data_IF_415447542694
#
_entry.id   IF_415447542694
#
_cell.length_a   1.000
_cell.length_b   1.000
_cell.length_c   1.000
_cell.angle_alpha   90.00
_cell.angle_beta   90.00
_cell.angle_gamma   90.00
#
_symmetry.space_group_name_H-M   'P 1'
#
loop_
_entity.id
_entity.type
_entity.pdbx_description
1 polymer ?
#
# COMPACT_ATOMS: atom_id res chain seq x y z
N UNK A 1 23.55 -15.05 2.91
CA UNK A 1 22.77 -13.75 2.05
C UNK A 1 23.71 -12.72 1.75
N UNK A 2 23.40 -12.18 0.72
CA UNK A 2 23.82 -11.07 -0.06
C UNK A 2 23.83 -10.07 -0.17
N UNK A 3 22.75 -9.27 0.74
CA UNK A 3 22.67 -7.95 1.22
C UNK A 3 22.74 -7.74 2.95
N UNK A 4 23.54 -7.07 3.47
CA UNK A 4 23.72 -6.96 4.91
C UNK A 4 23.11 -5.87 5.69
N UNK A 5 22.73 -4.55 4.94
CA UNK A 5 22.37 -3.80 5.59
C UNK A 5 21.48 -2.91 4.42
N UNK A 6 20.59 -2.14 5.00
CA UNK A 6 19.69 -1.36 3.83
C UNK A 6 20.71 0.12 3.18
N UNK A 7 21.66 0.56 3.97
CA UNK A 7 22.52 0.95 3.44
C UNK A 7 23.06 0.62 2.03
N UNK A 8 23.37 -0.21 1.75
CA UNK A 8 23.70 -1.46 0.84
C UNK A 8 22.95 -1.29 -0.44
N UNK A 9 21.24 -1.27 0.04
CA UNK A 9 20.61 -0.70 -1.17
C UNK A 9 19.88 0.18 -1.13
N UNK A 10 20.11 1.47 -0.56
CA UNK A 10 20.30 2.97 -0.85
C UNK A 10 21.63 2.95 -1.92
N UNK A 11 22.83 2.50 -1.65
CA UNK A 11 24.16 3.08 -2.35
C UNK A 11 23.97 2.36 -3.84
N UNK A 12 23.14 1.73 -3.94
CA UNK A 12 22.88 1.38 -5.49
C UNK A 12 21.82 1.50 -6.34
N UNK A 13 20.58 2.74 -5.03
CA UNK A 13 19.43 2.54 -5.37
C UNK A 13 18.95 1.24 -5.72
N UNK A 14 18.78 0.40 -5.27
CA UNK A 14 18.17 -1.04 -5.80
C UNK A 14 16.66 -0.83 -5.29
N UNK A 15 15.71 -1.36 -6.40
CA UNK A 15 14.24 -1.00 -5.47
C UNK A 15 13.47 -1.86 -4.70
N UNK A 16 13.23 -0.93 -3.61
CA UNK A 16 12.85 -1.43 -1.85
C UNK A 16 11.85 -1.77 -2.28
N UNK A 17 10.78 -2.23 -3.20
CA UNK A 17 9.38 -1.88 -3.26
C UNK A 17 8.86 -3.59 -2.88
N UNK A 18 9.02 -3.85 -2.26
CA UNK A 18 9.03 -5.53 -1.39
C UNK A 18 8.99 -5.09 0.02
N UNK A 19 7.60 -5.30 0.58
CA UNK A 19 7.94 -4.62 2.14
C UNK A 19 8.20 -5.40 2.80
N UNK A 20 8.52 -6.93 2.73
CA UNK A 20 9.14 -8.30 3.18
C UNK A 20 10.88 -7.60 3.66
N UNK A 21 11.04 -6.49 2.43
CA UNK A 21 12.64 -6.32 3.07
C UNK A 21 12.62 -5.00 3.86
N UNK A 22 11.61 -3.90 4.12
CA UNK A 22 11.54 -3.23 5.15
C UNK A 22 11.08 -3.58 6.69
N UNK A 23 10.46 -5.11 6.66
CA UNK A 23 10.63 -5.79 7.77
C UNK A 23 11.22 -6.42 8.02
N UNK A 24 12.23 -7.17 7.07
CA UNK A 24 13.48 -8.13 7.84
C UNK A 24 14.31 -7.14 8.99
N UNK A 25 14.86 -5.63 8.12
CA UNK A 25 15.59 -4.82 8.13
C UNK A 25 15.16 -4.10 9.35
N UNK A 26 13.85 -3.46 9.57
CA UNK A 26 13.34 -2.43 10.48
C UNK A 26 12.05 -3.29 11.70
N UNK A 27 11.49 -4.54 11.19
CA UNK A 27 9.80 -4.59 11.42
C UNK A 27 9.60 -4.56 13.11
N UNK A 28 10.68 -4.43 13.93
CA UNK A 28 10.21 -4.55 15.17
C UNK A 28 10.70 -2.99 15.36
N UNK A 29 11.11 -1.94 14.93
CA UNK A 29 11.82 -0.49 14.95
C UNK A 29 10.61 0.45 14.57
N UNK A 30 9.70 -0.03 14.14
CA UNK A 30 9.08 0.97 12.86
C UNK A 30 7.48 0.27 13.56
N UNK A 31 7.09 1.93 14.38
CA UNK A 31 6.01 2.08 14.55
C UNK A 31 4.76 2.88 13.58
N UNK A 32 4.20 1.97 13.11
CA UNK A 32 2.87 2.58 12.46
C UNK A 32 1.96 3.33 12.79
N UNK A 33 2.09 4.39 12.70
CA UNK A 33 0.69 5.45 13.38
C UNK A 33 -0.26 5.84 11.82
N UNK A 34 -1.49 5.57 12.61
CA UNK A 34 -2.49 6.77 11.83
C UNK A 34 -2.77 7.73 11.57
N UNK A 35 -2.14 8.50 10.58
CA UNK A 35 -2.06 10.26 10.92
C UNK A 35 -3.43 10.62 10.62
N UNK A 36 -4.24 9.71 9.43
CA UNK A 36 -5.39 10.52 8.99
C UNK A 36 -6.27 9.76 8.57
N UNK A 37 -7.78 9.53 8.89
CA UNK A 37 -8.79 8.86 7.76
C UNK A 37 -9.27 9.61 7.07
N UNK A 38 -9.51 9.79 5.71
CA UNK A 38 -10.54 10.52 5.08
C UNK A 38 -11.44 9.37 4.88
N UNK A 39 -12.26 9.85 4.46
CA UNK A 39 -14.15 9.01 4.07
C UNK A 39 -14.12 9.53 2.40
N UNK A 40 -14.20 8.50 1.68
CA UNK A 40 -14.00 8.83 0.13
C UNK A 40 -15.03 8.40 -0.11
N UNK A 41 -16.32 9.14 -1.35
CA UNK A 41 -17.55 8.49 -1.52
C UNK A 41 -17.37 8.49 -3.06
N UNK A 42 -17.30 7.28 -3.46
CA UNK A 42 -17.58 7.36 -5.16
C UNK A 42 -18.99 7.10 -5.52
N UNK A 43 -19.96 8.41 -6.10
CA UNK A 43 -21.52 8.12 -6.58
C UNK A 43 -21.18 7.45 -7.62
N UNK A 44 -21.62 5.84 -7.65
CA UNK A 44 -22.17 4.76 -8.98
C UNK A 44 -23.57 4.87 -9.25
N UNK A 45 -23.91 5.52 -10.56
CA UNK A 45 -25.35 5.65 -10.86
C UNK A 45 -25.76 3.78 -11.10
N UNK A 46 -26.79 3.91 -10.36
CA UNK A 46 -27.51 2.50 -10.46
C UNK A 46 -28.96 3.09 -11.31
N UNK A 47 -28.86 2.64 -12.93
CA UNK A 47 -30.29 1.96 -13.49
C UNK A 47 -30.73 1.18 -12.82
N UNK A 48 -32.24 1.73 -12.68
CA UNK A 48 -33.28 0.41 -12.66
C UNK A 48 -33.75 0.41 -13.96
N UNK A 49 -33.45 -0.55 -14.89
CA UNK A 49 -34.43 -0.15 -15.96
C UNK A 49 -35.73 -1.13 -15.89
N UNK A 50 -36.45 -0.20 -15.74
CA UNK A 50 -37.56 -0.77 -15.90
C UNK A 50 -38.31 -1.13 -16.95
N UNK A 51 -38.30 -2.02 -17.28
CA UNK A 51 -39.12 -3.12 -18.50
C UNK A 51 -40.41 -2.78 -18.13
N UNK A 52 -41.15 -1.79 -18.59
CA UNK A 52 -42.27 -2.29 -18.40
C UNK A 52 -43.04 -2.58 -19.41
N UNK A 53 -43.01 -4.21 -18.88
CA UNK A 53 -44.39 -5.11 -19.35
C UNK A 53 -45.40 -4.32 -20.03
N UNK A 54 -45.17 -4.25 -21.52
CA UNK A 54 -46.37 -3.54 -22.73
C UNK A 54 -47.66 -4.52 -22.08
#
# INVERSE_FOLDING_TARGET
MKIKSLEEIYLFSLPTKEPEIIDFFLGASLTNEVLKIMPVQKQTQFDVSNSSTK
#
